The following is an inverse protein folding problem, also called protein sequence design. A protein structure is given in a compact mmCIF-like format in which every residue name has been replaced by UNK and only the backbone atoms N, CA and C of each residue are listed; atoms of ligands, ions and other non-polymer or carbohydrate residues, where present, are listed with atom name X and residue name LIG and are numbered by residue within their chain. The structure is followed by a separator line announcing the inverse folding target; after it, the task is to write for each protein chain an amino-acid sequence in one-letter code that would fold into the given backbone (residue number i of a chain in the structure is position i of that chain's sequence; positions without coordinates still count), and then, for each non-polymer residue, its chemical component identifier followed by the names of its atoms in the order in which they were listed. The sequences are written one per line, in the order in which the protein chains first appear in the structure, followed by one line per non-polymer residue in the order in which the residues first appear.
data_IF_907443417191
#
_entry.id   IF_907443417191
#
_cell.length_a   1.000
_cell.length_b   1.000
_cell.length_c   1.000
_cell.angle_alpha   90.00
_cell.angle_beta   90.00
_cell.angle_gamma   90.00
#
_symmetry.space_group_name_H-M   'P 1'
#
loop_
_entity.id
_entity.type
_entity.pdbx_description
1 polymer ?
#
# COMPACT_ATOMS: atom_id res chain seq x y z
N UNK A 1 -0.78 -3.64 19.56
CA UNK A 1 -2.32 -2.93 19.43
C UNK A 1 -2.36 -1.69 18.81
N UNK A 2 -1.54 -0.59 19.15
CA UNK A 2 -1.02 0.41 18.41
C UNK A 2 -0.78 0.36 16.98
N UNK A 3 0.22 -0.85 16.97
CA UNK A 3 0.67 -1.09 15.73
C UNK A 3 -0.03 -1.62 14.53
N UNK A 4 -1.21 -2.43 15.03
CA UNK A 4 -2.10 -3.32 14.47
C UNK A 4 -2.81 -2.01 13.65
N UNK A 5 -3.68 -1.25 14.64
CA UNK A 5 -4.52 -0.26 14.79
C UNK A 5 -4.28 0.51 13.53
N UNK A 6 -2.73 1.12 12.96
CA UNK A 6 -1.95 1.73 12.27
C UNK A 6 -2.01 1.04 10.69
N UNK A 7 -1.87 -0.35 10.87
CA UNK A 7 -1.98 -1.14 9.99
C UNK A 7 -3.34 -0.99 9.18
N UNK A 8 -4.26 -1.40 9.92
CA UNK A 8 -5.73 -1.76 9.79
C UNK A 8 -6.06 0.14 8.98
N UNK A 9 -5.82 1.06 9.72
CA UNK A 9 -6.10 2.25 9.22
C UNK A 9 -5.64 2.69 7.88
N UNK A 10 -4.34 2.49 7.65
CA UNK A 10 -3.73 2.58 6.30
C UNK A 10 -3.96 2.09 5.30
N UNK A 11 -4.26 0.52 5.45
CA UNK A 11 -4.88 -0.27 4.08
C UNK A 11 -6.34 0.31 4.56
N UNK A 12 -7.24 0.09 5.30
CA UNK A 12 -8.66 0.82 5.58
C UNK A 12 -8.90 2.02 4.36
N UNK A 13 -7.99 2.78 4.83
CA UNK A 13 -7.88 4.15 3.88
C UNK A 13 -7.36 4.51 2.46
N UNK A 14 -6.69 3.61 2.19
CA UNK A 14 -5.69 2.76 0.97
C UNK A 14 -7.01 2.18 0.33
N UNK A 15 -7.69 1.30 0.29
CA UNK A 15 -8.60 0.27 -0.26
C UNK A 15 -10.17 1.64 -0.27
N UNK A 16 -10.55 1.88 0.35
CA UNK A 16 -11.65 3.01 0.71
C UNK A 16 -11.27 4.34 -0.58
N UNK A 17 -10.08 4.40 -0.36
CA UNK A 17 -10.23 5.63 -1.15
C UNK A 17 -9.23 6.02 -2.75
N UNK A 18 -9.21 4.67 -3.06
CA UNK A 18 -8.80 3.77 -4.54
C UNK A 18 -9.59 3.74 -5.30
N UNK A 19 -10.30 4.46 -5.87
CA UNK A 19 -11.17 4.74 -7.08
C UNK A 19 -10.05 4.72 -8.82
N UNK A 20 -9.98 3.04 -9.61
CA UNK A 20 -9.45 3.54 -10.58
C UNK A 20 -8.61 2.33 -11.05
N UNK A 21 -8.83 1.12 -10.02
CA UNK A 21 -7.85 0.08 -10.47
C UNK A 21 -6.68 -0.12 -9.35
N UNK A 22 -5.65 -1.38 -10.34
CA UNK A 22 -4.59 -1.29 -9.21
C UNK A 22 -3.78 -0.69 -9.00
N UNK A 23 -3.09 0.25 -10.39
CA UNK A 23 -2.53 1.47 -10.87
C UNK A 23 -2.80 2.90 -9.86
N UNK A 24 -3.74 3.25 -10.05
CA UNK A 24 -4.55 4.14 -8.81
C UNK A 24 -3.85 4.61 -7.48
N UNK A 25 -3.59 2.76 -7.08
CA UNK A 25 -3.54 2.83 -5.63
C UNK A 25 -1.66 2.81 -5.09
N UNK A 26 -1.26 2.53 -6.44
CA UNK A 26 0.20 2.43 -6.42
C UNK A 26 1.20 4.23 -5.45
N UNK A 27 0.40 5.12 -6.34
CA UNK A 27 0.88 6.36 -5.37
C UNK A 27 0.57 6.33 -4.47
N UNK A 28 -0.65 6.23 -3.68
CA UNK A 28 -1.32 5.73 -1.94
C UNK A 28 -0.30 5.02 -1.53
N UNK A 29 0.06 4.24 -2.33
CA UNK A 29 1.26 2.77 -1.09
C UNK A 29 2.43 3.38 -1.05
N UNK A 30 3.42 3.98 -1.89
CA UNK A 30 4.37 4.67 -1.93
C UNK A 30 4.32 5.56 -1.21
N UNK A 31 3.35 6.39 -1.36
CA UNK A 31 3.48 7.71 0.19
C UNK A 31 3.07 6.88 1.67
N UNK A 32 2.21 6.00 1.81
CA UNK A 32 1.86 5.74 2.91
C UNK A 32 2.96 4.40 3.54
N UNK A 33 3.13 3.70 2.37
CA UNK A 33 3.71 2.41 3.34
C UNK A 33 5.64 2.75 3.28
N UNK A 34 6.34 3.72 1.81
CA UNK A 34 7.53 3.77 2.08
C UNK A 34 8.18 5.37 2.68
N UNK A 35 7.11 7.08 2.09
CA UNK A 35 7.55 7.84 2.48
C UNK A 35 7.07 7.84 4.30
N UNK A 36 5.63 7.85 4.27
CA UNK A 36 5.42 8.05 5.89
C UNK A 36 5.71 7.02 6.93
N UNK A 37 5.45 6.10 6.62
CA UNK A 37 5.96 4.82 7.79
C UNK A 37 7.17 3.69 8.00
N UNK A 38 7.57 4.12 6.53
CA UNK A 38 8.53 3.57 5.73
C UNK A 38 8.90 1.78 6.34
N UNK A 39 7.72 1.40 6.67
CA UNK A 39 7.58 -0.20 6.31
C UNK A 39 8.60 -1.03 4.59
N UNK A 40 8.62 -0.33 3.99
CA UNK A 40 9.06 -0.90 2.74
C UNK A 40 9.71 0.11 1.89
N UNK A 41 10.64 -0.48 1.20
CA UNK A 41 11.27 0.43 0.41
C UNK A 41 10.75 0.59 -1.10
N UNK A 42 11.07 1.30 -1.89
CA UNK A 42 10.34 1.26 -3.19
C UNK A 42 10.11 0.46 -4.00
N UNK A 43 11.25 -0.43 -4.22
CA UNK A 43 11.92 -1.34 -4.86
C UNK A 43 10.92 -2.96 -4.29
N UNK A 44 11.19 -3.10 -3.30
CA UNK A 44 9.99 -4.06 -2.30
C UNK A 44 7.94 -3.47 -2.62
N UNK A 45 8.04 -2.33 -2.69
CA UNK A 45 6.79 -1.87 -2.97
C UNK A 45 6.61 -2.28 -4.33
N UNK A 46 7.22 -1.86 -5.41
CA UNK A 46 7.42 -2.47 -6.36
C UNK A 46 7.23 -4.27 -6.68
N UNK A 47 8.01 -4.60 -6.07
CA UNK A 47 7.98 -6.36 -6.41
C UNK A 47 6.66 -6.99 -5.49
N UNK A 48 5.97 -6.60 -4.57
CA UNK A 48 4.86 -6.62 -3.40
C UNK A 48 3.60 -6.44 -5.06
N UNK A 49 3.75 -5.32 -5.50
CA UNK A 49 2.47 -4.86 -6.50
C UNK A 49 2.77 -5.71 -8.00
N UNK A 50 3.72 -5.93 -8.01
CA UNK A 50 3.85 -7.13 -9.72
C UNK A 50 3.46 -8.65 -9.29
N UNK A 51 3.93 -8.78 -7.51
CA UNK A 51 3.62 -10.54 -7.45
C UNK A 51 1.71 -10.27 -7.11
N UNK A 52 1.18 -8.58 -6.89
CA UNK A 52 0.10 -8.81 -6.70
C UNK A 52 -0.97 -9.13 -7.83
N UNK A 53 -0.49 -8.30 -9.13
CA UNK A 53 -1.09 -8.23 -10.70
C UNK A 53 -0.63 -9.59 -11.04
N UNK A 54 0.04 -10.67 -10.31
CA UNK A 54 0.57 -11.86 -10.99
C UNK A 54 -0.62 -12.72 -10.36
N UNK A 55 -1.07 -12.70 -9.32
CA UNK A 55 -1.84 -13.46 -8.65
C UNK A 55 -2.88 -13.22 -9.09
N UNK A 56 -4.66 -14.22 -9.63
CA UNK A 56 -5.68 -13.74 -9.98
C UNK A 56 -6.59 -13.31 -8.99
#
# INVERSE_FOLDING_TARGET
MKELMNLFWTFCRIGGLTFGGGYAMLPMLQKEVVETHKWATEQELLDYYAVGQATP
#
